data_IF_064865935922
#
_entry.id   IF_064865935922
#
_cell.length_a   1.000
_cell.length_b   1.000
_cell.length_c   1.000
_cell.angle_alpha   90.00
_cell.angle_beta   90.00
_cell.angle_gamma   90.00
#
_symmetry.space_group_name_H-M   'P 1'
#
loop_
_entity.id
_entity.type
_entity.pdbx_description
1 polymer ?
#
# COMPACT_ATOMS: atom_id res chain seq x y z
N UNK A 1 -12.91 5.74 -16.18
CA UNK A 1 -12.07 4.46 -15.79
C UNK A 1 -13.91 3.35 -15.38
N UNK A 2 -14.13 2.36 -15.89
CA UNK A 2 -14.35 1.41 -14.46
C UNK A 2 -13.64 0.49 -14.78
N UNK A 3 -13.32 -0.09 -13.52
CA UNK A 3 -13.84 -0.93 -12.67
C UNK A 3 -14.60 -1.73 -13.05
N UNK A 4 -15.24 -2.99 -13.17
CA UNK A 4 -16.86 -3.36 -12.91
C UNK A 4 -16.85 -4.59 -12.16
N UNK A 5 -18.11 -4.84 -12.11
CA UNK A 5 -18.29 -6.32 -11.11
C UNK A 5 -18.00 -7.13 -12.28
N UNK A 6 -17.15 -7.23 -13.67
CA UNK A 6 -17.19 -8.18 -14.09
C UNK A 6 -15.13 -8.15 -13.64
N UNK A 7 -14.46 -7.05 -13.12
CA UNK A 7 -13.33 -6.93 -12.62
C UNK A 7 -13.25 -8.27 -11.84
N UNK A 8 -14.07 -7.98 -10.80
CA UNK A 8 -14.08 -8.94 -9.73
C UNK A 8 -14.40 -10.46 -10.06
N UNK A 9 -15.55 -10.54 -10.89
CA UNK A 9 -15.85 -11.87 -11.09
C UNK A 9 -14.73 -12.32 -11.76
N UNK A 10 -14.28 -11.72 -12.87
CA UNK A 10 -12.49 -12.35 -13.11
C UNK A 10 -11.70 -12.89 -12.34
N UNK A 11 -11.48 -12.12 -11.37
CA UNK A 11 -10.45 -12.67 -10.25
C UNK A 11 -10.92 -13.77 -9.55
N UNK A 12 -12.28 -13.68 -9.52
CA UNK A 12 -12.98 -14.90 -8.57
C UNK A 12 -13.10 -16.48 -9.33
N UNK A 13 -12.98 -16.11 -10.61
CA UNK A 13 -13.38 -17.14 -11.36
C UNK A 13 -11.97 -17.89 -12.42
N UNK A 14 -10.77 -16.66 -12.31
CA UNK A 14 -9.36 -17.25 -12.50
C UNK A 14 -9.05 -17.90 -11.70
N UNK A 15 -9.09 -17.55 -10.36
CA UNK A 15 -8.96 -17.83 -9.22
C UNK A 15 -9.51 -19.57 -8.41
N UNK A 16 -10.22 -19.59 -9.28
CA UNK A 16 -11.36 -20.99 -8.73
C UNK A 16 -10.71 -22.29 -10.06
N UNK A 17 -10.60 -21.78 -11.45
CA UNK A 17 -10.30 -22.75 -11.99
C UNK A 17 -8.57 -22.93 -12.21
N UNK A 18 -7.81 -21.87 -11.56
CA UNK A 18 -6.33 -22.01 -11.22
C UNK A 18 -5.42 -22.65 -11.94
N UNK A 19 -6.02 -22.35 -13.75
CA UNK A 19 -5.33 -23.41 -14.65
C UNK A 19 -4.60 -22.40 -16.04
N UNK A 20 -3.39 -22.99 -16.34
CA UNK A 20 -3.14 -21.85 -17.55
C UNK A 20 -3.52 -21.80 -18.55
N UNK A 21 -4.00 -23.28 -18.82
CA UNK A 21 -4.69 -23.17 -20.20
C UNK A 21 -5.79 -22.25 -20.68
N UNK A 22 -6.72 -22.14 -19.23
CA UNK A 22 -8.04 -21.48 -19.06
C UNK A 22 -7.61 -19.74 -18.91
N UNK A 23 -6.54 -19.67 -18.28
CA UNK A 23 -6.18 -18.04 -17.87
C UNK A 23 -5.55 -17.68 -19.50
N UNK A 24 -4.68 -18.66 -20.32
CA UNK A 24 -4.73 -18.04 -21.95
C UNK A 24 -5.77 -18.07 -22.61
N UNK A 25 -6.67 -18.95 -22.76
CA UNK A 25 -8.06 -18.61 -23.09
C UNK A 25 -8.59 -16.94 -22.89
N UNK A 26 -8.53 -16.65 -21.91
CA UNK A 26 -9.30 -15.64 -21.21
C UNK A 26 -8.60 -14.70 -21.07
N UNK A 27 -7.27 -14.39 -21.37
CA UNK A 27 -6.31 -13.49 -21.89
C UNK A 27 -6.56 -11.64 -21.82
N UNK A 28 -7.48 -11.82 -22.95
CA UNK A 28 -7.75 -10.64 -23.51
C UNK A 28 -8.49 -10.16 -22.33
N UNK A 29 -9.95 -10.74 -22.11
CA UNK A 29 -10.61 -10.36 -20.89
C UNK A 29 -9.89 -9.84 -19.47
N UNK A 30 -8.63 -10.61 -19.31
CA UNK A 30 -7.71 -9.97 -17.65
C UNK A 30 -7.16 -8.90 -18.55
N UNK A 31 -6.59 -8.51 -19.56
CA UNK A 31 -6.05 -7.40 -20.28
C UNK A 31 -7.22 -6.51 -20.23
N UNK A 32 -8.41 -6.32 -20.36
CA UNK A 32 -9.58 -5.30 -20.44
C UNK A 32 -9.94 -4.99 -19.26
N UNK A 33 -10.67 -6.22 -18.14
CA UNK A 33 -10.75 -5.80 -17.15
C UNK A 33 -10.62 -5.79 -15.96
N UNK A 34 -9.12 -6.49 -15.99
CA UNK A 34 -8.04 -5.83 -15.02
C UNK A 34 -6.74 -4.98 -15.24
N UNK A 35 -6.38 -5.21 -16.37
CA UNK A 35 -4.94 -4.24 -16.47
C UNK A 35 -5.37 -3.01 -16.92
N UNK A 36 -6.03 -2.71 -18.37
CA UNK A 36 -6.57 -1.71 -19.05
C UNK A 36 -6.99 -0.96 -17.29
N UNK A 37 -8.22 -1.03 -16.64
CA UNK A 37 -8.49 -0.30 -16.12
C UNK A 37 -7.64 0.35 -14.54
N UNK A 38 -6.53 -0.90 -14.46
CA UNK A 38 -5.55 -0.69 -13.10
C UNK A 38 -4.27 0.59 -13.91
N UNK A 39 -3.98 0.34 -15.51
CA UNK A 39 -2.72 1.32 -16.11
C UNK A 39 -3.86 3.04 -16.36
N UNK A 40 -4.76 3.17 -15.89
CA UNK A 40 -5.74 4.35 -16.09
C UNK A 40 -5.50 4.71 -15.15
N UNK A 41 -5.65 3.94 -13.72
CA UNK A 41 -5.65 4.51 -12.52
C UNK A 41 -4.68 5.13 -12.31
N UNK A 42 -3.12 4.43 -12.58
CA UNK A 42 -1.69 5.03 -12.36
C UNK A 42 -1.85 5.96 -12.98
N UNK A 43 -1.98 6.34 -14.54
CA UNK A 43 -2.23 7.81 -15.15
C UNK A 43 -3.22 8.78 -14.28
N UNK A 44 -3.97 8.01 -13.95
CA UNK A 44 -4.68 9.30 -13.20
C UNK A 44 -4.05 9.61 -11.48
N UNK A 45 -3.57 8.78 -11.47
CA UNK A 45 -2.67 9.12 -10.00
C UNK A 45 -1.50 9.66 -9.64
N UNK A 46 -0.45 9.72 -10.98
CA UNK A 46 0.83 10.17 -11.37
C UNK A 46 0.94 11.54 -10.90
N UNK A 47 -0.19 12.57 -11.81
CA UNK A 47 0.11 13.72 -11.14
C UNK A 47 0.37 13.90 -9.76
N UNK A 48 -0.57 13.58 -8.51
CA UNK A 48 -0.92 13.54 -7.29
C UNK A 48 0.27 12.96 -6.92
N UNK A 49 1.14 11.89 -7.29
CA UNK A 49 2.02 10.77 -6.85
C UNK A 49 3.79 11.94 -7.34
N UNK A 50 3.94 12.81 -8.12
CA UNK A 50 4.89 13.61 -8.39
C UNK A 50 4.78 14.90 -7.61
N UNK A 51 3.55 15.59 -7.40
CA UNK A 51 3.70 16.41 -6.29
C UNK A 51 3.63 15.74 -4.87
N UNK A 52 3.47 14.94 -4.40
CA UNK A 52 4.20 14.39 -3.17
C UNK A 52 5.30 14.29 -2.87
N UNK A 53 6.16 13.36 -4.35
CA UNK A 53 7.48 12.82 -4.55
C UNK A 53 7.78 12.66 -5.82
N UNK A 54 8.40 13.43 -6.60
CA UNK A 54 8.89 13.07 -8.08
C UNK A 54 9.59 12.21 -8.27
N UNK A 55 10.02 11.39 -7.29
CA UNK A 55 10.90 10.28 -7.30
C UNK A 55 10.20 8.98 -7.30
N UNK A 56 9.14 9.12 -6.74
CA UNK A 56 7.70 8.08 -6.79
C UNK A 56 7.24 7.45 -8.60
N UNK A 57 7.74 6.02 -8.29
CA UNK A 57 7.34 5.70 -9.93
C UNK A 57 6.11 5.33 -10.44
N UNK A 58 5.36 6.19 -11.13
CA UNK A 58 4.23 5.42 -11.55
C UNK A 58 4.56 5.08 -13.23
N UNK A 59 4.25 3.57 -13.27
CA UNK A 59 4.69 3.23 -14.59
C UNK A 59 3.53 2.12 -14.59
N UNK A 60 2.64 2.31 -15.86
CA UNK A 60 1.44 1.63 -16.06
C UNK A 60 1.55 -0.02 -16.27
N UNK A 61 2.92 -0.93 -16.64
CA UNK A 61 2.95 -1.92 -16.60
C UNK A 61 3.22 -2.74 -15.61
N UNK A 62 2.50 -4.01 -15.93
CA UNK A 62 2.40 -5.41 -15.03
C UNK A 62 3.44 -5.41 -14.90
N UNK A 63 4.01 -5.33 -13.55
CA UNK A 63 5.21 -5.82 -12.82
C UNK A 63 6.59 -4.66 -12.84
N UNK A 64 5.75 -2.98 -12.97
CA UNK A 64 6.06 -2.19 -12.32
C UNK A 64 4.90 -1.99 -11.40
N UNK A 65 4.46 -0.67 -11.70
CA UNK A 65 3.40 0.55 -10.74
C UNK A 65 2.10 -1.02 -10.47
N UNK A 66 1.47 -1.82 -11.65
CA UNK A 66 1.07 -3.09 -11.63
C UNK A 66 1.61 -4.27 -11.24
N UNK A 67 0.57 -4.76 -10.17
CA UNK A 67 1.11 -6.22 -9.15
C UNK A 67 0.50 -7.61 -10.68
N UNK A 68 1.42 -8.58 -10.16
CA UNK A 68 1.19 -9.50 -11.11
C UNK A 68 0.41 -10.67 -10.97
N UNK A 69 -0.63 -11.14 -11.64
CA UNK A 69 -1.73 -11.95 -11.23
C UNK A 69 -1.37 -13.05 -10.82
N UNK A 70 -0.23 -13.83 -11.15
CA UNK A 70 0.48 -15.41 -10.80
C UNK A 70 0.86 -14.98 -10.02
N UNK A 71 0.62 -16.01 -8.88
CA UNK A 71 1.68 -15.92 -7.62
C UNK A 71 2.89 -16.86 -7.36
N UNK A 72 3.99 -16.71 -7.13
CA UNK A 72 5.32 -17.25 -6.89
C UNK A 72 5.08 -18.78 -5.99
N UNK A 73 4.95 -19.60 -6.94
CA UNK A 73 4.84 -20.61 -6.59
C UNK A 73 6.20 -21.53 -6.05
N UNK A 74 7.31 -20.89 -6.00
CA UNK A 74 8.65 -21.61 -5.37
C UNK A 74 8.50 -21.39 -3.52
N UNK A 75 7.88 -20.80 -3.15
CA UNK A 75 7.34 -20.63 -2.22
C UNK A 75 6.52 -21.73 -1.35
N UNK A 76 5.75 -22.58 -1.97
CA UNK A 76 5.06 -23.72 -1.82
C UNK A 76 4.45 -24.52 -2.74
N UNK A 77 4.94 -25.59 -3.07
CA UNK A 77 3.65 -26.23 -4.40
C UNK A 77 2.47 -26.18 -3.99
N UNK A 78 1.83 -26.49 -2.90
CA UNK A 78 0.26 -26.25 -2.93
C UNK A 78 -0.34 -25.13 -2.98
N UNK A 79 0.44 -24.39 -3.28
CA UNK A 79 -0.21 -22.25 -3.36
C UNK A 79 -1.27 -22.31 -5.15
N UNK A 80 -1.78 -21.83 -5.01
CA UNK A 80 -2.61 -21.68 -6.37
C UNK A 80 -1.75 -20.55 -7.12
N UNK A 81 -1.86 -21.20 -8.56
CA UNK A 81 -0.93 -20.29 -10.01
C UNK A 81 -1.55 -19.03 -9.59
N UNK A 82 -2.39 -18.77 -9.83
CA UNK A 82 -3.20 -17.35 -9.36
C UNK A 82 -3.74 -16.43 -8.47
N UNK A 83 -3.79 -15.02 -8.36
CA UNK A 83 -3.79 -14.44 -7.15
C UNK A 83 -5.31 -14.09 -7.46
N UNK A 84 -6.00 -13.91 -6.69
CA UNK A 84 -7.14 -13.52 -6.78
C UNK A 84 -7.63 -11.60 -6.00
N UNK A 85 -5.97 -10.94 -5.52
CA UNK A 85 -5.93 -9.73 -5.49
C UNK A 85 -4.35 -9.13 -6.36
N UNK A 86 -5.31 -7.79 -6.42
CA UNK A 86 -4.32 -7.28 -7.06
C UNK A 86 -4.17 -5.67 -6.71
N UNK A 87 -2.58 -5.26 -6.83
CA UNK A 87 -2.59 -3.86 -6.25
C UNK A 87 -1.21 -2.96 -7.20
N UNK A 88 -1.62 -1.41 -6.96
CA UNK A 88 -0.95 -0.89 -7.56
C UNK A 88 0.14 -0.62 -6.64
N UNK A 89 1.53 0.00 -6.81
CA UNK A 89 2.22 0.37 -5.55
C UNK A 89 3.27 1.35 -6.59
N UNK A 90 3.54 2.33 -5.90
CA UNK A 90 4.11 3.66 -5.81
C UNK A 90 4.97 3.83 -4.89
N UNK A 91 6.61 3.55 -5.51
CA UNK A 91 7.97 3.80 -5.25
C UNK A 91 8.85 4.61 -5.54
N UNK A 92 9.62 4.85 -4.68
CA UNK A 92 11.04 5.60 -5.17
C UNK A 92 11.87 4.23 -5.93
N UNK A 93 11.95 3.64 -5.34
CA UNK A 93 13.23 2.07 -5.90
C UNK A 93 12.29 0.76 -5.23
N UNK A 94 12.28 -0.14 -6.72
CA UNK A 94 11.97 -1.73 -5.95
C UNK A 94 13.18 -2.10 -5.23
N UNK A 95 12.73 -2.94 -4.33
CA UNK A 95 13.63 -3.77 -3.15
C UNK A 95 14.59 -2.65 -2.70
N UNK A 96 14.58 -1.52 -2.42
CA UNK A 96 15.12 -0.55 -1.54
C UNK A 96 15.01 -0.40 -0.15
N UNK A 97 13.61 -1.02 0.18
CA UNK A 97 12.80 -1.30 1.68
C UNK A 97 12.69 0.28 1.56
N UNK A 98 12.44 1.11 0.78
CA UNK A 98 11.38 2.22 1.26
C UNK A 98 10.13 2.21 1.00
N UNK A 99 9.22 2.92 2.05
CA UNK A 99 7.94 3.21 2.10
C UNK A 99 7.48 3.58 0.85
N UNK A 100 6.33 3.49 0.55
CA UNK A 100 5.33 4.19 -0.48
C UNK A 100 4.09 3.81 -0.41
N UNK A 101 3.47 4.39 -1.48
CA UNK A 101 1.57 4.48 -1.80
C UNK A 101 1.71 3.04 -2.09
N UNK A 102 0.24 2.47 -1.96
CA UNK A 102 -0.53 1.22 -2.19
C UNK A 102 -2.04 1.35 -2.21
N UNK A 103 -2.79 0.97 -3.14
CA UNK A 103 -3.76 1.02 -3.23
C UNK A 103 -4.10 -1.09 -3.94
N UNK A 104 -5.17 -1.75 -3.27
CA UNK A 104 -5.33 -2.56 -3.98
C UNK A 104 -6.63 -3.25 -3.53
N UNK A 105 -7.13 -4.28 -4.40
CA UNK A 105 -8.45 -4.68 -4.11
C UNK A 105 -8.58 -5.89 -4.65
N UNK A 106 -9.67 -6.72 -4.41
CA UNK A 106 -10.26 -8.72 -4.28
C UNK A 106 -11.47 -8.39 -4.25
N UNK A 107 -12.33 -9.84 -4.61
CA UNK A 107 -13.27 -10.10 -4.48
C UNK A 107 -13.79 -9.39 -2.76
N UNK A 108 -13.00 -9.27 -1.81
CA UNK A 108 -13.44 -9.43 -0.64
C UNK A 108 -12.92 -8.28 0.02
N UNK A 109 -12.09 -7.60 -0.20
CA UNK A 109 -11.06 -5.83 -0.04
C UNK A 109 -10.78 -4.78 -1.07
N UNK A 110 -11.05 -3.97 -0.55
CA UNK A 110 -10.84 -2.42 -1.16
C UNK A 110 -10.04 -1.81 -0.41
N UNK A 111 -8.47 -1.22 -0.33
CA UNK A 111 -7.74 -1.16 0.98
C UNK A 111 -6.68 0.02 0.37
N UNK A 112 -6.07 0.96 0.48
CA UNK A 112 -4.94 1.83 0.26
C UNK A 112 -4.37 2.42 1.39
N UNK A 113 -2.87 2.61 1.13
CA UNK A 113 -2.39 3.69 2.53
C UNK A 113 -0.90 3.74 1.85
N UNK A 114 0.05 3.76 2.95
CA UNK A 114 1.08 4.10 2.64
C UNK A 114 2.11 3.69 3.90
N UNK A 115 3.41 3.85 3.31
CA UNK A 115 3.80 2.81 4.42
C UNK A 115 4.78 1.74 3.86
N UNK A 116 5.40 0.30 4.70
CA UNK A 116 6.10 -0.41 4.74
C UNK A 116 4.84 -2.01 4.31
N UNK A 117 4.86 -3.15 3.48
CA UNK A 117 4.94 -4.19 3.95
C UNK A 117 4.97 -4.41 5.51
N UNK A 118 6.30 -4.63 5.40
CA UNK A 118 7.63 -5.06 6.49
C UNK A 118 8.42 -4.14 6.62
N UNK A 119 8.33 -3.24 7.63
CA UNK A 119 9.35 -2.20 8.21
C UNK A 119 10.73 -2.82 8.45
N UNK A 120 11.83 -2.47 8.24
CA UNK A 120 12.88 -2.72 8.79
C UNK A 120 13.26 -2.31 9.76
N UNK A 121 13.56 -3.08 10.53
CA UNK A 121 13.72 -3.38 11.96
C UNK A 121 14.71 -2.15 12.40
N UNK A 122 15.47 -1.22 12.10
CA UNK A 122 16.54 -0.34 11.82
C UNK A 122 15.91 1.26 11.82
N UNK A 123 14.67 1.14 10.52
CA UNK A 123 14.04 1.74 10.51
C UNK A 123 12.73 2.30 11.60
N UNK A 124 12.01 1.43 12.21
CA UNK A 124 11.95 1.19 13.35
C UNK A 124 12.39 2.08 14.41
N UNK A 125 13.52 1.68 14.83
CA UNK A 125 14.43 2.20 16.15
C UNK A 125 14.42 3.91 15.64
N UNK A 126 14.78 3.88 14.09
CA UNK A 126 14.75 5.43 14.06
C UNK A 126 13.31 5.94 14.23
N UNK A 127 12.20 5.34 13.77
CA UNK A 127 11.38 6.28 13.92
C UNK A 127 10.86 6.33 15.38
N UNK A 128 10.84 5.50 16.14
CA UNK A 128 10.82 5.43 17.55
C UNK A 128 11.51 6.93 18.20
N UNK A 129 12.56 6.87 17.83
CA UNK A 129 13.41 7.65 17.93
C UNK A 129 12.90 9.45 17.69
N UNK A 130 12.35 9.91 16.55
CA UNK A 130 11.76 10.40 15.69
C UNK A 130 10.76 11.29 16.30
N UNK A 131 9.90 10.06 17.03
CA UNK A 131 8.36 9.63 17.96
C UNK A 131 9.22 10.88 19.74
N UNK A 132 10.11 10.34 20.20
CA UNK A 132 10.14 10.61 21.21
C UNK A 132 11.10 11.91 21.75
N UNK A 133 11.68 12.19 20.14
CA UNK A 133 12.35 13.68 20.40
C UNK A 133 11.26 14.92 19.44
N UNK A 134 10.16 14.26 19.35
CA UNK A 134 8.88 15.03 18.98
C UNK A 134 9.40 16.03 17.71
N UNK A 135 9.90 15.22 16.57
CA UNK A 135 10.46 15.79 15.84
C UNK A 135 9.20 16.51 14.89
N UNK A 136 10.00 17.46 14.09
CA UNK A 136 9.11 18.36 13.08
C UNK A 136 8.03 16.84 12.01
N UNK A 137 8.62 16.36 11.52
CA UNK A 137 7.66 15.51 10.74
C UNK A 137 6.98 14.59 11.33
N UNK A 138 7.46 13.72 12.30
CA UNK A 138 6.43 12.98 13.42
C UNK A 138 5.05 14.16 13.83
N UNK A 139 5.74 15.26 14.30
CA UNK A 139 4.53 15.86 14.56
C UNK A 139 3.25 16.08 13.66
N UNK A 140 3.83 16.71 12.11
CA UNK A 140 3.28 16.60 10.98
C UNK A 140 2.25 15.40 10.82
N UNK A 141 2.68 14.62 10.67
CA UNK A 141 2.37 12.90 10.66
C UNK A 141 1.27 12.75 11.49
N UNK A 142 1.77 13.21 12.93
CA UNK A 142 0.64 12.80 13.35
C UNK A 142 -0.57 13.66 13.64
N UNK A 143 -1.12 14.65 13.46
CA UNK A 143 -1.80 15.86 13.10
C UNK A 143 -2.43 15.23 11.88
N UNK A 144 -1.69 14.73 10.75
CA UNK A 144 -1.89 14.09 9.43
C UNK A 144 -3.22 13.22 9.63
N UNK A 145 -2.46 12.03 10.45
CA UNK A 145 -3.68 11.25 11.10
C UNK A 145 -4.74 11.31 12.08
N UNK A 146 -4.35 12.22 12.64
CA UNK A 146 -5.51 12.65 13.58
C UNK A 146 -6.73 13.14 13.29
N UNK A 147 -6.49 14.29 11.42
CA UNK A 147 -7.50 14.54 10.87
C UNK A 147 -8.16 14.05 10.25
N UNK A 148 -7.93 12.47 9.64
CA UNK A 148 -8.35 11.35 8.92
C UNK A 148 -8.63 10.08 9.84
N UNK A 149 -9.10 10.05 10.84
CA UNK A 149 -9.46 8.75 11.66
C UNK A 149 -10.37 7.66 10.96
N UNK A 150 -10.40 7.70 9.50
CA UNK A 150 -11.08 6.57 8.26
C UNK A 150 -9.54 6.06 8.27
N UNK A 151 -8.39 6.63 8.06
CA UNK A 151 -6.95 5.84 7.71
C UNK A 151 -6.44 6.04 9.51
N UNK A 152 -5.83 4.16 9.73
CA UNK A 152 -5.47 3.86 10.85
C UNK A 152 -4.26 3.62 10.67
N UNK A 153 -3.02 3.52 11.85
CA UNK A 153 -2.01 2.43 11.75
C UNK A 153 -2.37 1.05 11.82
N UNK A 154 -2.23 0.61 11.01
CA UNK A 154 -2.16 -1.26 10.87
C UNK A 154 -1.92 -1.79 12.06
N UNK A 155 -2.81 -2.57 13.03
CA UNK A 155 -2.19 -3.07 13.55
C UNK A 155 -1.31 -4.38 13.99
N UNK A 156 0.38 -3.65 14.55
CA UNK A 156 1.00 -4.20 14.47
C UNK A 156 1.46 -3.83 15.76
N UNK A 157 0.59 -3.59 16.51
CA UNK A 157 1.59 -3.25 18.19
C UNK A 157 2.09 -4.31 18.77
N UNK A 158 2.89 -4.22 19.63
CA UNK A 158 3.18 -5.40 20.91
C UNK A 158 1.96 -5.74 21.57
N UNK A 159 1.63 -6.92 22.38
CA UNK A 159 0.34 -7.09 22.78
C UNK A 159 0.45 -6.26 24.14
N UNK A 160 1.62 -5.90 24.77
CA UNK A 160 2.28 -5.22 25.76
C UNK A 160 3.08 -4.12 25.10
N UNK A 161 2.96 -3.12 25.86
CA UNK A 161 3.04 -1.66 25.50
C UNK A 161 4.96 -1.59 26.14
N UNK A 162 5.61 -1.28 25.31
CA UNK A 162 7.28 -1.17 25.51
C UNK A 162 7.62 -0.14 25.77
N UNK A 163 6.58 1.32 25.96
CA UNK A 163 6.81 2.59 26.24
C UNK A 163 5.47 3.09 27.25
N UNK A 164 5.18 2.75 28.24
CA UNK A 164 4.12 2.31 29.28
C UNK A 164 3.50 4.25 29.51
N UNK A 165 5.06 4.66 29.69
CA UNK A 165 4.92 5.85 29.99
C UNK A 165 5.10 6.96 29.31
N UNK A 166 4.57 7.04 28.05
CA UNK A 166 4.56 7.69 26.68
C UNK A 166 3.29 8.50 26.86
N UNK A 167 3.30 9.00 26.14
CA UNK A 167 1.87 9.59 25.97
C UNK A 167 0.36 8.77 25.13
N UNK A 168 -0.53 8.17 25.35
CA UNK A 168 -1.27 7.66 24.25
C UNK A 168 -1.66 7.35 23.00
N UNK A 169 -1.22 9.05 22.58
CA UNK A 169 -1.00 9.32 20.97
C UNK A 169 0.44 8.91 20.63
N UNK A 170 1.58 8.87 21.60
CA UNK A 170 2.77 8.31 20.68
C UNK A 170 3.24 7.02 20.73
N UNK A 171 2.04 6.58 21.70
CA UNK A 171 2.11 4.49 22.18
C UNK A 171 1.69 4.60 21.06
N UNK A 172 0.77 4.85 19.79
CA UNK A 172 0.03 4.23 18.70
C UNK A 172 1.34 3.98 17.71
N UNK A 173 2.25 5.14 17.52
CA UNK A 173 3.44 4.95 17.01
C UNK A 173 4.56 4.45 17.39
N UNK A 174 4.81 4.52 18.66
CA UNK A 174 5.82 3.71 19.50
C UNK A 174 5.74 1.99 19.28
N UNK A 175 4.55 1.73 19.73
CA UNK A 175 4.60 0.04 20.17
C UNK A 175 4.09 -1.01 18.70
N UNK A 176 4.50 -0.13 18.00
CA UNK A 176 4.15 -0.61 16.65
C UNK A 176 4.86 -1.78 16.14
N UNK A 177 4.85 -2.73 15.25
CA UNK A 177 6.01 -3.60 14.80
C UNK A 177 6.47 -3.04 13.52
N UNK A 178 5.28 -2.71 12.71
CA UNK A 178 5.41 -1.57 11.57
C UNK A 178 4.73 -1.32 11.23
N UNK A 179 5.60 -0.14 10.49
CA UNK A 179 4.51 0.98 9.91
C UNK A 179 3.79 1.34 8.76
N UNK A 180 2.85 1.05 8.63
CA UNK A 180 1.75 1.34 7.62
C UNK A 180 0.75 2.31 8.31
N UNK A 181 0.26 3.16 7.59
CA UNK A 181 -1.16 4.12 7.75
C UNK A 181 -1.69 3.19 6.55
N UNK A 182 -3.38 2.37 7.13
CA UNK A 182 -4.16 1.95 5.78
C UNK A 182 -5.22 2.64 6.33
N UNK A 183 -6.08 2.65 5.17
CA UNK A 183 -7.89 2.80 5.52
C UNK A 183 -8.45 1.31 4.48
N UNK A 184 -9.05 0.83 5.15
CA UNK A 184 -10.10 -0.64 5.34
C UNK A 184 -11.44 0.23 4.43
N UNK A 185 -11.95 0.14 2.98
CA UNK A 185 -12.65 0.66 3.04
C UNK A 185 -14.17 -0.95 2.52
N UNK A 186 -15.15 -0.16 3.48
CA UNK A 186 -16.00 -1.61 3.74
C UNK A 186 -16.89 -1.60 2.73
N UNK A 187 -17.06 -0.69 1.92
CA UNK A 187 -17.76 -0.61 0.33
C UNK A 187 -17.05 -1.41 -0.47
N UNK A 188 -17.31 -2.46 -1.17
CA UNK A 188 -16.35 -2.68 -2.43
C UNK A 188 -17.00 -2.27 -3.93
N UNK A 189 -17.88 -1.80 -3.71
CA UNK A 189 -18.73 -1.13 -5.36
C UNK A 189 -18.27 0.41 -4.69
N UNK A 190 -17.14 1.15 -4.19
CA UNK A 190 -16.53 2.04 -4.34
C UNK A 190 -15.59 1.77 -5.24
N UNK A 191 -15.09 0.72 -5.42
CA UNK A 191 -14.22 0.09 -7.14
C UNK A 191 -14.58 0.94 -8.25
N UNK A 192 -16.07 0.74 -8.21
CA UNK A 192 -16.76 0.57 -9.26
C UNK A 192 -17.06 2.61 -9.32
N UNK A 193 -16.86 3.56 -8.68
CA UNK A 193 -16.84 4.61 -8.09
C UNK A 193 -16.45 5.56 -9.83
N UNK A 194 -17.20 6.16 -10.26
CA UNK A 194 -16.51 7.15 -11.13
C UNK A 194 -15.02 8.09 -10.80
N UNK A 195 -15.47 9.21 -9.64
CA UNK A 195 -14.87 9.13 -8.49
C UNK A 195 -13.71 8.69 -8.04
N UNK A 196 -13.51 7.68 -7.89
CA UNK A 196 -12.41 6.66 -7.26
C UNK A 196 -10.87 7.04 -7.31
N UNK A 197 -10.61 8.28 -8.66
CA UNK A 197 -9.15 8.25 -8.79
C UNK A 197 -9.03 9.82 -7.69
N UNK A 198 -10.35 10.55 -8.34
CA UNK A 198 -9.92 12.12 -7.14
C UNK A 198 -10.25 11.23 -5.87
N UNK A 199 -10.56 10.33 -5.47
CA UNK A 199 -10.74 10.04 -3.46
C UNK A 199 -9.32 9.44 -3.24
N UNK A 200 -9.12 8.95 -4.31
CA UNK A 200 -7.54 7.98 -4.00
C UNK A 200 -6.64 9.64 -3.95
N UNK A 201 -6.61 10.71 -4.80
CA UNK A 201 -5.87 11.44 -4.79
C UNK A 201 -5.79 12.25 -3.84
N UNK A 202 -7.21 12.38 -3.25
CA UNK A 202 -7.10 13.79 -2.21
C UNK A 202 -7.13 12.79 -0.73
N UNK A 203 -7.31 11.22 -0.46
CA UNK A 203 -6.16 10.60 0.46
C UNK A 203 -4.55 10.71 0.88
N UNK A 204 -4.32 10.54 -0.89
CA UNK A 204 -2.66 10.18 -0.61
C UNK A 204 -2.24 11.32 -0.62
N UNK A 205 -3.03 12.53 -0.84
CA UNK A 205 -2.36 13.90 -0.28
C UNK A 205 -2.90 13.87 1.05
N UNK A 206 -3.82 13.62 1.87
CA UNK A 206 -3.55 13.54 3.06
C UNK A 206 -2.99 12.76 4.47
N UNK A 207 -2.78 11.77 3.30
CA UNK A 207 -1.12 10.74 4.04
C UNK A 207 0.13 11.58 3.62
N UNK A 208 0.44 12.38 3.15
CA UNK A 208 1.34 12.68 2.26
C UNK A 208 2.70 13.34 3.44
N UNK A 209 2.22 14.02 4.84
CA UNK A 209 2.79 14.34 5.81
C UNK A 209 3.21 12.58 6.79
N UNK A 210 2.36 11.84 6.74
CA UNK A 210 2.54 10.75 6.92
C UNK A 210 3.87 9.99 6.15
N UNK A 211 3.77 10.00 5.16
CA UNK A 211 4.94 9.58 4.45
C UNK A 211 6.12 10.23 4.27
N UNK A 212 6.30 11.36 4.91
CA UNK A 212 7.07 12.35 5.14
C UNK A 212 8.19 12.02 6.32
N UNK A 213 7.10 11.37 7.31
CA UNK A 213 7.69 10.98 8.58
C UNK A 213 8.23 9.42 8.48
N UNK A 214 7.71 8.46 7.46
CA UNK A 214 8.17 7.42 7.17
C UNK A 214 9.65 7.68 6.05
N UNK A 215 9.87 8.53 5.44
CA UNK A 215 11.23 9.10 4.54
C UNK A 215 11.97 9.50 5.38
N UNK A 216 11.85 10.47 6.62
CA UNK A 216 12.78 10.89 7.63
C UNK A 216 12.92 9.57 8.43
N UNK A 217 12.73 8.54 8.98
CA UNK A 217 12.65 7.39 9.70
C UNK A 217 13.69 6.65 8.88
N UNK A 218 13.65 6.80 7.81
CA UNK A 218 14.39 5.59 6.75
C UNK A 218 15.82 6.49 6.52
N UNK A 219 15.43 7.75 5.95
CA UNK A 219 16.99 8.50 5.85
C UNK A 219 17.89 8.68 7.48
N UNK A 220 17.08 8.21 8.36
CA UNK A 220 17.97 8.40 10.02
C UNK A 220 18.91 6.91 9.95
N UNK A 221 17.67 5.86 9.24
CA UNK A 221 18.55 4.54 9.83
C UNK A 221 19.60 4.16 9.04
N UNK A 222 20.30 3.63 9.89
CA UNK A 222 21.97 3.26 9.62
C UNK A 222 21.56 2.31 8.19
N UNK A 223 21.44 2.42 7.05
CA UNK A 223 21.41 2.00 5.94
C UNK A 223 22.30 0.72 5.79
N UNK A 224 23.52 0.67 6.04
CA UNK A 224 24.57 0.32 5.84
C UNK A 224 24.36 -1.27 7.10
N UNK A 225 23.35 -1.49 8.03
CA UNK A 225 22.62 -2.62 9.05
C UNK A 225 21.23 -2.83 8.16
N UNK A 226 20.73 -2.71 7.44
CA UNK A 226 19.35 -2.83 6.93
C UNK A 226 19.95 -4.09 5.96
N UNK A 227 19.62 -5.22 6.13
CA UNK A 227 19.43 -6.57 5.27
C UNK A 227 18.54 -5.95 4.07
N UNK A 228 18.62 -6.13 3.20
CA UNK A 228 17.50 -5.74 2.17
C UNK A 228 17.54 -6.93 1.47
#
# INVERSE_FOLDING_TARGET
MPFSIETLDFLSLNRAMNSREWFHAHRAEYESLVVAPMAELVDALAPVMAEIDPALICDPRVGKSISRIWRDTRRGPELPIYRDVMWLNFLREKYAALPGFWFEFSPRALRWGCGWYQTPPEVMDAARTLVKEGSRAYQAAKRAAKKRPDFVLEDTRYKRSRHPDAPEDDRLWLDQRSLCLIRDEGDIDALFDGALAERLSDDFRAMAPVYGFFMAAYDRAPKERMRL
#
